data_IF_083597387922
#
_entry.id   IF_083597387922
#
_cell.length_a   1.000
_cell.length_b   1.000
_cell.length_c   1.000
_cell.angle_alpha   90.00
_cell.angle_beta   90.00
_cell.angle_gamma   90.00
#
_symmetry.space_group_name_H-M   'P 1'
#
loop_
_entity.id
_entity.type
_entity.pdbx_description
1 polymer ?
#
# COMPACT_ATOMS: atom_id res chain seq x y z
N UNK A 1 -11.99 -28.77 -33.09
CA UNK A 1 -12.88 -28.54 -32.04
C UNK A 1 -12.11 -27.20 -30.79
N UNK A 2 -13.22 -26.48 -30.72
CA UNK A 2 -13.28 -25.38 -29.84
C UNK A 2 -12.69 -25.64 -28.66
N UNK A 3 -12.33 -24.52 -27.33
CA UNK A 3 -12.99 -24.26 -25.84
C UNK A 3 -11.54 -24.37 -25.15
N UNK A 4 -10.44 -23.55 -25.12
CA UNK A 4 -9.99 -23.69 -23.92
C UNK A 4 -8.96 -22.65 -24.24
N UNK A 5 -9.67 -21.14 -24.14
CA UNK A 5 -8.95 -19.73 -24.16
C UNK A 5 -9.96 -18.42 -23.60
N UNK A 6 -10.82 -18.74 -22.67
CA UNK A 6 -11.74 -18.27 -22.07
C UNK A 6 -12.08 -17.86 -20.97
N UNK A 7 -10.86 -17.10 -20.00
CA UNK A 7 -10.90 -17.24 -18.85
C UNK A 7 -9.93 -16.15 -18.51
N UNK A 8 -9.99 -15.16 -19.23
CA UNK A 8 -9.57 -13.57 -18.74
C UNK A 8 -10.49 -13.36 -17.48
N UNK A 9 -9.60 -13.26 -16.83
CA UNK A 9 -10.19 -13.05 -14.58
C UNK A 9 -10.90 -11.98 -14.56
N UNK A 10 -12.14 -12.45 -14.76
CA UNK A 10 -13.25 -11.41 -14.29
C UNK A 10 -13.28 -10.84 -12.98
N UNK A 11 -12.47 -9.84 -12.70
CA UNK A 11 -12.76 -9.85 -11.21
C UNK A 11 -13.81 -9.58 -11.13
N UNK A 12 -14.37 -9.60 -9.66
CA UNK A 12 -15.48 -8.81 -9.12
C UNK A 12 -15.65 -7.31 -8.96
N UNK A 13 -16.54 -6.37 -9.17
CA UNK A 13 -16.88 -5.27 -8.69
C UNK A 13 -16.43 -5.45 -7.59
N UNK A 14 -16.24 -5.68 -6.45
CA UNK A 14 -15.20 -5.60 -4.99
C UNK A 14 -13.66 -5.44 -5.58
N UNK A 15 -13.25 -6.28 -6.33
CA UNK A 15 -11.83 -6.64 -6.25
C UNK A 15 -11.26 -5.11 -7.51
N UNK A 16 -12.08 -5.15 -8.24
CA UNK A 16 -11.95 -3.79 -9.48
C UNK A 16 -12.20 -2.48 -8.32
N UNK A 17 -13.05 -2.34 -7.24
CA UNK A 17 -13.23 -1.06 -6.58
C UNK A 17 -11.95 -0.83 -5.45
N UNK A 18 -11.83 -2.34 -5.16
CA UNK A 18 -10.39 -2.29 -4.15
C UNK A 18 -8.67 -1.88 -4.91
N UNK A 19 -8.96 -1.91 -6.39
CA UNK A 19 -7.78 -2.33 -7.03
C UNK A 19 -8.03 -0.19 -7.54
N UNK A 20 -8.70 0.27 -7.55
CA UNK A 20 -9.10 1.54 -8.14
C UNK A 20 -8.39 2.31 -6.18
N UNK A 21 -9.01 2.25 -5.52
CA UNK A 21 -8.51 3.07 -4.62
C UNK A 21 -7.39 2.69 -4.45
N UNK A 22 -6.47 1.36 -4.43
CA UNK A 22 -5.19 1.33 -3.99
C UNK A 22 -4.49 2.13 -5.16
N UNK A 23 -4.75 1.89 -6.27
CA UNK A 23 -4.10 2.95 -7.55
C UNK A 23 -4.63 4.82 -7.00
N UNK A 24 -5.30 5.26 -6.39
CA UNK A 24 -5.75 5.96 -5.70
C UNK A 24 -4.43 6.71 -4.52
N UNK A 25 -4.36 5.21 -3.41
CA UNK A 25 -3.52 5.57 -2.53
C UNK A 25 -2.01 5.22 -3.49
N UNK A 26 -1.72 5.18 -4.19
CA UNK A 26 -0.43 5.13 -4.85
C UNK A 26 0.56 6.28 -5.29
N UNK A 27 -1.19 7.08 -5.83
CA UNK A 27 -0.44 8.21 -6.67
C UNK A 27 -0.23 9.37 -5.58
N UNK A 28 -1.12 9.33 -4.27
CA UNK A 28 -0.58 9.99 -2.82
C UNK A 28 0.99 9.69 -2.28
N UNK A 29 1.15 7.99 -2.66
CA UNK A 29 2.20 7.64 -2.02
C UNK A 29 3.33 8.51 -2.88
N UNK A 30 3.23 8.22 -4.70
CA UNK A 30 4.16 8.82 -5.13
C UNK A 30 4.61 10.42 -5.04
N UNK A 31 3.53 11.19 -4.94
CA UNK A 31 3.53 12.34 -4.59
C UNK A 31 4.45 12.80 -3.33
N UNK A 32 3.37 12.25 -2.09
CA UNK A 32 3.55 12.87 -0.63
C UNK A 32 4.47 11.94 0.28
N UNK A 33 5.02 10.69 -0.33
CA UNK A 33 5.52 10.16 0.45
C UNK A 33 5.52 9.63 1.85
N UNK A 34 6.43 9.81 3.08
CA UNK A 34 5.57 10.02 4.11
C UNK A 34 5.06 10.43 4.82
N UNK A 35 4.43 11.67 3.90
CA UNK A 35 3.61 12.33 4.05
C UNK A 35 2.08 12.09 3.99
N UNK A 36 2.10 11.21 2.73
CA UNK A 36 0.77 11.03 2.67
C UNK A 36 -0.17 9.88 4.01
N UNK A 37 -0.91 10.75 4.15
CA UNK A 37 -2.30 10.85 5.04
C UNK A 37 -3.02 10.13 4.70
N UNK A 38 -4.18 9.49 5.40
CA UNK A 38 -5.60 8.30 4.77
C UNK A 38 -6.74 9.38 4.40
N UNK A 39 -6.33 10.61 5.07
CA UNK A 39 -7.86 11.89 4.34
C UNK A 39 -7.13 12.19 3.16
N UNK A 40 -5.41 12.27 2.65
CA UNK A 40 -5.36 12.95 1.26
C UNK A 40 -5.60 11.65 0.46
N UNK A 41 -5.71 10.19 0.75
CA UNK A 41 -5.79 9.04 0.19
C UNK A 41 -7.49 9.10 -0.11
N UNK A 42 -8.03 9.33 0.71
CA UNK A 42 -9.67 9.17 0.86
C UNK A 42 -10.52 10.16 0.01
N UNK A 43 -9.38 11.34 -0.26
CA UNK A 43 -9.89 12.61 -0.78
C UNK A 43 -9.30 11.76 -2.49
N UNK A 44 -8.49 11.99 -2.86
CA UNK A 44 -7.66 11.22 -4.19
C UNK A 44 -8.32 10.23 -4.83
N UNK A 45 -9.35 9.57 -4.14
CA UNK A 45 -10.38 8.24 -4.29
C UNK A 45 -11.67 9.00 -4.62
N UNK A 46 -12.01 10.43 -4.02
CA UNK A 46 -13.17 10.65 -4.21
C UNK A 46 -14.28 9.93 -3.19
N UNK A 47 -13.97 9.74 -1.54
CA UNK A 47 -14.28 8.46 -0.79
C UNK A 47 -14.19 9.26 0.81
N UNK A 48 -14.69 8.64 1.71
CA UNK A 48 -14.53 8.97 2.96
C UNK A 48 -13.53 7.74 3.56
N UNK A 49 -12.73 8.62 4.57
CA UNK A 49 -12.19 7.64 5.23
C UNK A 49 -12.46 6.36 5.95
N UNK A 50 -13.95 6.65 6.35
CA UNK A 50 -14.88 5.35 6.74
C UNK A 50 -15.33 4.11 5.91
N UNK A 51 -15.42 5.07 4.50
CA UNK A 51 -15.34 3.77 3.37
C UNK A 51 -13.99 3.14 3.20
N UNK A 52 -13.03 4.07 2.82
CA UNK A 52 -11.09 3.46 2.64
C UNK A 52 -11.03 2.39 3.63
N UNK A 53 -11.67 2.74 5.28
CA UNK A 53 -11.09 1.69 5.91
C UNK A 53 -11.71 -0.20 5.53
N UNK A 54 -13.24 0.27 5.26
CA UNK A 54 -13.89 -0.98 4.85
C UNK A 54 -13.50 -1.80 4.02
N UNK A 55 -13.13 -1.13 2.83
CA UNK A 55 -12.33 -2.21 1.75
C UNK A 55 -10.37 -2.66 2.73
N UNK A 56 -9.80 -1.90 3.17
CA UNK A 56 -8.91 -2.29 3.90
C UNK A 56 -8.56 -2.85 4.86
N UNK A 57 -9.91 -2.58 6.05
CA UNK A 57 -9.85 -2.88 7.47
C UNK A 57 -9.10 -1.78 8.19
N UNK A 58 -8.11 -1.71 8.10
CA UNK A 58 -6.77 -0.48 8.91
C UNK A 58 -6.33 0.39 7.89
N UNK A 59 -5.27 1.14 8.64
CA UNK A 59 -4.35 1.68 7.96
C UNK A 59 -3.34 0.86 7.39
N UNK A 60 -2.84 -0.26 8.43
CA UNK A 60 -2.29 -1.26 8.35
C UNK A 60 -2.04 -2.32 7.12
N UNK A 61 -3.64 -2.65 6.91
CA UNK A 61 -4.10 -3.27 5.95
C UNK A 61 -4.29 -2.91 4.25
N UNK A 62 -3.91 -1.26 4.45
CA UNK A 62 -4.14 -0.44 3.43
C UNK A 62 -2.64 -0.22 3.37
N UNK A 63 -1.48 0.08 3.66
CA UNK A 63 0.14 -0.41 3.78
C UNK A 63 0.27 -1.61 3.43
N UNK A 64 -0.01 -2.65 4.18
CA UNK A 64 0.62 -4.34 3.44
C UNK A 64 -0.25 -4.29 2.00
N UNK A 65 -1.18 -3.65 1.42
CA UNK A 65 -1.69 -3.60 -0.11
C UNK A 65 -0.68 -3.15 -0.66
N UNK A 66 -0.38 -1.90 -0.52
CA UNK A 66 0.51 -1.09 -1.01
C UNK A 66 1.85 -2.08 -0.84
N UNK A 67 2.43 -2.10 0.22
CA UNK A 67 3.35 -2.92 0.11
C UNK A 67 3.60 -4.18 -0.51
N UNK A 68 2.79 -4.93 -0.83
CA UNK A 68 2.42 -5.98 -1.66
C UNK A 68 2.73 -5.43 -2.87
N UNK A 69 2.15 -4.51 -3.38
CA UNK A 69 2.05 -4.00 -4.76
C UNK A 69 3.65 -3.25 -5.81
N UNK A 70 4.13 -3.39 -4.58
CA UNK A 70 5.41 -2.38 -4.84
C UNK A 70 7.00 -3.56 -4.78
N UNK A 71 6.29 -4.79 -3.66
CA UNK A 71 7.81 -5.72 -3.12
C UNK A 71 7.77 -6.63 -4.53
N UNK A 72 6.43 -7.40 -4.77
CA UNK A 72 6.42 -8.14 -5.65
C UNK A 72 7.13 -8.61 -6.29
N UNK A 73 7.59 -7.13 -7.91
CA UNK A 73 8.37 -7.37 -7.90
C UNK A 73 10.44 -7.38 -8.21
N UNK A 74 10.22 -6.27 -6.77
CA UNK A 74 11.50 -6.50 -6.26
C UNK A 74 11.81 -7.57 -5.88
N UNK A 75 11.04 -8.31 -4.83
CA UNK A 75 11.75 -9.17 -4.02
C UNK A 75 11.63 -10.77 -5.93
N UNK A 76 10.98 -10.82 -6.45
CA UNK A 76 11.06 -11.09 -7.96
C UNK A 76 12.55 -11.34 -8.27
N UNK A 77 12.92 -9.71 -8.54
CA UNK A 77 14.34 -9.64 -8.91
C UNK A 77 15.66 -9.77 -8.20
N UNK A 78 15.19 -10.06 -6.94
CA UNK A 78 16.32 -10.02 -6.03
C UNK A 78 16.48 -11.32 -5.96
N UNK A 79 15.48 -12.59 -6.12
CA UNK A 79 15.53 -13.69 -6.14
C UNK A 79 16.24 -14.29 -7.28
N UNK A 80 15.98 -13.77 -8.27
CA UNK A 80 16.79 -13.92 -9.42
C UNK A 80 18.11 -13.89 -9.96
N UNK A 81 18.59 -12.38 -9.07
CA UNK A 81 19.72 -11.70 -9.34
C UNK A 81 20.28 -12.86 -7.87
N UNK A 82 20.06 -13.55 -6.89
CA UNK A 82 20.37 -14.60 -6.41
C UNK A 82 20.72 -15.98 -6.77
N UNK A 83 19.62 -16.34 -7.77
CA UNK A 83 19.63 -17.42 -7.92
C UNK A 83 20.77 -17.49 -9.52
N UNK A 84 21.03 -16.42 -9.74
CA UNK A 84 21.98 -16.38 -11.25
C UNK A 84 23.22 -17.45 -11.10
N UNK A 85 23.56 -17.91 -12.26
CA UNK A 85 24.45 -18.95 -11.87
C UNK A 85 26.06 -17.72 -12.25
N UNK A 86 26.67 -17.69 -11.09
CA UNK A 86 28.04 -16.61 -11.25
C UNK A 86 28.70 -16.77 -9.69
N UNK A 87 29.80 -16.48 -9.35
CA UNK A 87 30.14 -16.55 -8.34
C UNK A 87 29.66 -15.64 -7.01
N UNK A 88 30.08 -16.71 -5.88
CA UNK A 88 29.40 -15.59 -4.59
C UNK A 88 29.14 -14.56 -4.52
N UNK A 89 30.30 -13.53 -4.72
CA UNK A 89 30.72 -12.26 -4.67
C UNK A 89 30.13 -11.38 -5.72
N UNK A 90 30.07 -12.06 -6.80
CA UNK A 90 29.03 -11.33 -8.04
C UNK A 90 27.23 -11.54 -7.81
N UNK A 91 26.85 -12.81 -7.20
CA UNK A 91 25.42 -12.87 -6.93
C UNK A 91 25.39 -11.46 -5.70
N UNK A 92 26.13 -11.65 -4.55
CA UNK A 92 26.10 -10.05 -3.77
C UNK A 92 26.02 -9.09 -4.47
N UNK A 93 26.81 -8.83 -5.27
CA UNK A 93 27.09 -7.11 -6.10
C UNK A 93 25.72 -7.44 -6.74
N UNK A 94 25.51 -8.11 -7.80
CA UNK A 94 24.20 -7.84 -8.33
C UNK A 94 23.08 -7.48 -7.60
N UNK A 95 22.83 -8.70 -6.87
CA UNK A 95 21.50 -8.43 -5.83
C UNK A 95 21.03 -7.39 -5.17
N UNK A 96 22.81 -6.41 -4.53
CA UNK A 96 22.65 -5.02 -3.97
C UNK A 96 22.70 -3.92 -5.20
N UNK A 97 22.77 -3.99 -6.55
CA UNK A 97 22.88 -3.30 -7.50
C UNK A 97 21.40 -3.46 -7.75
N UNK A 98 20.60 -4.59 -7.59
CA UNK A 98 19.03 -4.59 -7.60
C UNK A 98 18.47 -3.88 -7.39
N UNK A 99 18.82 -3.71 -5.86
CA UNK A 99 17.88 -3.42 -4.36
C UNK A 99 18.18 -2.14 -4.44
N UNK A 100 19.42 -1.76 -4.34
CA UNK A 100 19.83 0.24 -4.61
C UNK A 100 18.74 0.42 -5.76
N UNK A 101 18.98 0.26 -7.24
CA UNK A 101 18.37 0.47 -8.25
C UNK A 101 16.82 0.52 -8.06
N UNK A 102 16.41 -0.11 -7.33
CA UNK A 102 14.83 -0.05 -7.16
C UNK A 102 14.74 1.11 -6.04
N UNK A 103 15.27 1.54 -5.27
CA UNK A 103 15.38 2.49 -4.11
C UNK A 103 15.27 3.76 -5.05
N UNK A 104 16.27 4.18 -5.94
CA UNK A 104 16.42 4.81 -6.94
C UNK A 104 15.20 5.66 -7.75
N UNK A 105 14.58 4.16 -8.13
CA UNK A 105 13.76 4.05 -9.22
C UNK A 105 12.52 4.77 -8.74
N UNK A 106 12.22 4.96 -7.27
CA UNK A 106 10.96 4.73 -6.39
C UNK A 106 11.17 5.11 -4.95
N UNK A 107 12.02 6.31 -4.69
CA UNK A 107 12.37 6.84 -3.98
C UNK A 107 11.26 7.33 -2.51
N UNK A 108 10.10 7.89 -2.98
CA UNK A 108 8.88 7.67 -2.09
C UNK A 108 8.10 6.63 -1.71
N UNK A 109 8.09 5.64 -2.52
CA UNK A 109 7.13 4.18 -2.42
C UNK A 109 8.41 3.54 -0.67
N UNK A 110 9.78 3.65 -1.13
CA UNK A 110 10.47 3.45 -0.39
C UNK A 110 10.63 3.95 1.08
N UNK A 111 10.37 5.17 1.08
CA UNK A 111 10.72 6.35 2.11
C UNK A 111 8.94 6.10 2.79
N UNK A 112 8.45 5.89 2.46
CA UNK A 112 7.21 5.68 2.84
C UNK A 112 6.75 4.04 3.31
N UNK A 113 7.48 3.02 2.84
CA UNK A 113 7.36 2.03 3.46
C UNK A 113 8.29 1.85 4.54
N UNK A 114 9.58 2.27 4.52
CA UNK A 114 10.42 2.36 5.53
C UNK A 114 10.30 2.96 7.02
N UNK A 115 9.57 4.08 6.86
CA UNK A 115 9.20 5.19 7.76
C UNK A 115 7.75 5.63 7.46
N UNK A 116 6.23 4.67 8.23
CA UNK A 116 5.30 4.52 8.01
C UNK A 116 4.97 5.62 8.85
N UNK A 117 4.17 6.72 8.47
CA UNK A 117 4.23 7.75 9.12
C UNK A 117 3.36 7.42 10.70
N UNK A 118 3.99 7.60 12.19
CA UNK A 118 3.49 7.34 13.10
C UNK A 118 2.65 8.25 13.55
N UNK A 119 0.84 7.63 13.29
CA UNK A 119 0.30 8.41 13.85
C UNK A 119 0.16 8.78 15.38
N UNK A 120 0.86 9.98 15.62
CA UNK A 120 0.49 11.01 16.77
C UNK A 120 -0.90 10.76 17.09
N UNK A 121 -1.89 9.82 18.17
CA UNK A 121 -2.79 9.32 18.61
C UNK A 121 -4.04 10.24 17.70
N UNK A 122 -5.31 9.81 18.07
CA UNK A 122 -6.42 10.14 18.11
C UNK A 122 -7.30 9.21 18.76
N UNK A 123 -7.17 8.87 20.03
CA UNK A 123 -8.11 8.71 20.65
C UNK A 123 -9.51 9.76 20.03
N UNK A 124 -10.55 9.40 19.14
CA UNK A 124 -11.99 9.59 19.15
C UNK A 124 -12.79 9.13 20.68
N UNK A 125 -12.32 9.55 21.50
CA UNK A 125 -13.19 9.81 22.76
C UNK A 125 -13.78 10.74 22.30
N UNK A 126 -14.93 11.34 21.94
CA UNK A 126 -15.78 12.29 21.89
C UNK A 126 -17.05 11.87 21.40
N UNK A 127 -17.62 11.55 22.24
CA UNK A 127 -19.20 10.92 22.18
C UNK A 127 -19.76 11.61 23.92
N UNK A 128 -19.62 12.77 23.78
CA UNK A 128 -19.93 13.81 25.23
C UNK A 128 -21.59 13.70 25.09
N UNK A 129 -21.93 13.05 25.66
CA UNK A 129 -23.37 12.52 26.31
C UNK A 129 -23.46 12.55 27.81
N UNK A 130 -22.89 14.23 28.32
CA UNK A 130 -23.13 14.84 29.99
C UNK A 130 -23.87 16.04 29.85
N UNK A 131 -25.23 15.87 29.69
CA UNK A 131 -26.07 16.76 29.87
C UNK A 131 -27.43 16.92 30.02
N UNK A 132 -28.62 16.41 31.10
CA UNK A 132 -29.41 16.49 31.50
C UNK A 132 -30.31 15.36 32.32
N UNK A 133 -29.65 15.09 33.72
CA UNK A 133 -30.83 14.89 34.71
C UNK A 133 -30.96 15.88 35.99
N UNK A 134 -32.14 16.26 36.01
CA UNK A 134 -32.13 17.92 36.70
C UNK A 134 -32.22 17.66 38.14
N UNK A 135 -31.53 19.11 39.31
CA UNK A 135 -31.12 18.90 40.42
C UNK A 135 -32.72 18.60 41.50
N UNK A 136 -32.39 18.21 42.75
CA UNK A 136 -33.67 17.58 44.11
C UNK A 136 -34.56 18.27 44.15
#
# INVERSE_FOLDING_TARGET
MDIAHRTTDQQTPAEQRRRELLEAADRVVLRDGPKASMNAIAAEAGITKPILYRHFGDKGGLYRALAIRHTDALLAALRAALDAPSDRRRRVESTLDTYLASIEAMPQVYRFLMHPAEDSHQTEQGFDVGRHSAPL
#
